data_IF_958267387503
#
_entry.id   IF_958267387503
#
_cell.length_a   1.000
_cell.length_b   1.000
_cell.length_c   1.000
_cell.angle_alpha   90.00
_cell.angle_beta   90.00
_cell.angle_gamma   90.00
#
_symmetry.space_group_name_H-M   'P 1'
#
loop_
_entity.id
_entity.type
_entity.pdbx_description
1 polymer ?
#
# COMPACT_ATOMS: atom_id res chain seq x y z
N UNK A 1 -21.70 -7.44 -9.55
CA UNK A 1 -22.17 -6.72 -8.55
C UNK A 1 -23.66 -5.96 -8.81
N UNK A 2 -25.04 -6.75 -8.71
CA UNK A 2 -26.24 -6.21 -8.46
C UNK A 2 -26.21 -4.51 -8.00
N UNK A 3 -26.05 -3.45 -8.20
CA UNK A 3 -25.86 -2.61 -6.99
C UNK A 3 -27.50 -2.75 -6.15
N UNK A 4 -27.05 -2.56 -4.51
CA UNK A 4 -27.88 -2.81 -4.02
C UNK A 4 -28.80 -1.41 -3.55
N UNK A 5 -28.17 -0.18 -4.10
CA UNK A 5 -28.83 1.32 -3.88
C UNK A 5 -30.11 1.08 -4.63
N UNK A 6 -31.09 1.68 -3.09
CA UNK A 6 -31.99 1.37 -2.96
C UNK A 6 -33.20 0.37 -2.73
N UNK A 7 -32.26 -0.62 -2.41
CA UNK A 7 -32.81 -1.80 -1.56
C UNK A 7 -32.98 -1.96 -0.17
N UNK A 8 -33.67 -2.64 0.43
CA UNK A 8 -33.80 -2.79 1.77
C UNK A 8 -33.00 -4.13 2.39
N UNK A 9 -32.15 -3.69 3.13
CA UNK A 9 -30.96 -4.87 3.96
C UNK A 9 -31.68 -4.85 4.98
N UNK A 10 -32.82 -5.71 5.98
CA UNK A 10 -33.54 -5.74 6.99
C UNK A 10 -33.74 -4.30 7.34
N UNK A 11 -33.49 -3.51 8.73
CA UNK A 11 -34.04 -2.12 9.35
C UNK A 11 -33.08 -1.24 8.04
N UNK A 12 -32.55 -1.38 7.11
CA UNK A 12 -31.90 -0.37 6.82
C UNK A 12 -32.07 -0.27 5.26
N UNK A 13 -32.68 0.84 4.77
CA UNK A 13 -32.64 1.43 3.92
C UNK A 13 -31.45 1.91 3.02
N UNK A 14 -30.83 1.58 1.49
CA UNK A 14 -29.42 1.71 1.13
C UNK A 14 -29.80 2.88 0.32
N UNK A 15 -29.40 3.73 0.71
CA UNK A 15 -29.49 5.36 0.02
C UNK A 15 -27.94 5.97 -0.87
N UNK A 16 -27.04 5.49 -0.72
CA UNK A 16 -25.84 5.62 -1.40
C UNK A 16 -24.86 5.06 -1.17
N UNK A 17 -24.01 4.34 -2.13
CA UNK A 17 -22.04 3.67 -2.02
C UNK A 17 -21.48 4.68 -1.79
N UNK A 18 -20.72 4.72 -0.40
CA UNK A 18 -19.70 5.63 0.50
C UNK A 18 -18.30 5.09 0.41
N UNK A 19 -18.72 3.45 0.01
CA UNK A 19 -16.90 2.86 -0.04
C UNK A 19 -17.22 0.76 -0.54
N UNK A 20 -16.26 0.82 -1.55
CA UNK A 20 -16.14 -0.56 -1.89
C UNK A 20 -14.58 -1.30 -1.91
N UNK A 21 -14.52 -2.08 -1.54
CA UNK A 21 -13.33 -2.87 -1.32
C UNK A 21 -13.58 -4.19 -1.25
N UNK A 22 -12.26 -4.79 -0.92
CA UNK A 22 -11.87 -6.49 -0.69
C UNK A 22 -12.87 -6.71 0.63
N UNK A 23 -12.86 -6.08 1.45
CA UNK A 23 -13.74 -6.47 2.70
C UNK A 23 -15.20 -6.08 2.63
N UNK A 24 -15.24 -5.40 1.49
CA UNK A 24 -17.23 -5.38 1.60
C UNK A 24 -17.52 -3.95 0.71
N UNK A 25 -18.63 -3.57 0.90
CA UNK A 25 -19.18 -2.77 0.58
C UNK A 25 -19.91 -1.61 1.92
N UNK A 26 -19.78 -0.35 1.92
CA UNK A 26 -20.29 0.76 2.56
C UNK A 26 -21.18 1.36 2.09
N UNK A 27 -21.80 1.85 2.89
CA UNK A 27 -23.22 2.41 2.32
C UNK A 27 -23.82 3.53 3.45
N UNK A 28 -24.37 4.41 2.90
CA UNK A 28 -24.84 5.26 3.59
C UNK A 28 -26.22 5.07 3.70
N UNK A 29 -26.81 4.82 4.73
CA UNK A 29 -28.18 3.84 5.02
C UNK A 29 -29.29 4.27 6.11
N UNK A 30 -30.32 4.73 5.51
CA UNK A 30 -31.26 5.09 6.74
C UNK A 30 -31.89 3.79 7.75
N UNK A 31 -31.56 3.94 8.88
CA UNK A 31 -32.26 2.92 10.05
C UNK A 31 -33.81 3.11 10.34
N UNK A 32 -34.66 2.50 10.02
CA UNK A 32 -35.80 2.68 9.87
C UNK A 32 -36.74 2.07 11.53
N UNK A 33 -35.84 1.49 12.25
CA UNK A 33 -36.15 1.58 13.58
C UNK A 33 -36.12 2.29 14.81
N UNK A 34 -34.42 3.12 14.15
CA UNK A 34 -34.22 4.19 15.23
C UNK A 34 -34.31 5.93 14.55
N UNK A 35 -34.49 5.64 13.18
CA UNK A 35 -34.99 7.03 12.70
C UNK A 35 -34.16 7.97 12.56
N UNK A 36 -32.55 7.34 11.82
CA UNK A 36 -30.90 7.95 11.91
C UNK A 36 -30.46 7.59 10.80
N UNK A 37 -29.42 7.98 10.46
CA UNK A 37 -28.46 8.43 8.78
C UNK A 37 -27.46 7.14 9.78
N UNK A 38 -26.87 6.49 9.29
CA UNK A 38 -25.56 5.56 9.57
C UNK A 38 -24.67 5.05 8.48
N UNK A 39 -23.79 4.47 8.41
CA UNK A 39 -23.23 3.53 7.61
C UNK A 39 -23.03 1.77 8.02
N UNK A 40 -23.69 1.75 7.29
CA UNK A 40 -23.68 -0.17 6.74
C UNK A 40 -22.81 -0.64 6.15
N UNK A 41 -21.56 -1.12 6.57
CA UNK A 41 -20.79 -1.97 5.79
C UNK A 41 -21.21 -3.50 5.84
N UNK A 42 -21.38 -4.16 4.37
CA UNK A 42 -21.81 -5.66 4.20
C UNK A 42 -20.65 -6.00 3.80
N UNK A 43 -20.32 -6.93 4.29
CA UNK A 43 -19.17 -8.28 3.63
C UNK A 43 -19.20 -8.61 3.15
N UNK A 44 -18.34 -9.44 2.30
CA UNK A 44 -18.83 -9.96 1.29
C UNK A 44 -19.04 -11.53 1.64
N UNK A 45 -19.86 -12.52 0.51
CA UNK A 45 -20.80 -13.65 1.02
C UNK A 45 -19.58 -14.50 1.44
N UNK A 46 -18.40 -14.75 0.65
CA UNK A 46 -17.17 -15.63 1.00
C UNK A 46 -16.73 -15.47 2.40
N UNK A 47 -16.41 -14.45 2.78
CA UNK A 47 -16.24 -14.12 4.20
C UNK A 47 -17.43 -14.73 5.34
N UNK A 48 -18.84 -14.32 5.13
CA UNK A 48 -19.75 -15.21 5.56
C UNK A 48 -19.82 -16.16 5.47
N UNK A 49 -19.47 -16.85 4.65
CA UNK A 49 -19.51 -18.10 4.90
C UNK A 49 -18.44 -19.04 5.42
N UNK A 50 -17.41 -18.59 5.90
CA UNK A 50 -16.20 -19.63 6.58
C UNK A 50 -16.69 -19.05 7.79
N UNK A 51 -16.45 -20.43 8.91
CA UNK A 51 -17.29 -20.32 10.31
C UNK A 51 -16.20 -19.95 11.16
N UNK A 52 -15.10 -19.91 11.04
CA UNK A 52 -13.81 -19.58 12.25
C UNK A 52 -13.73 -17.95 11.78
N UNK A 53 -14.16 -17.41 10.57
CA UNK A 53 -14.38 -15.69 10.84
C UNK A 53 -15.73 -15.28 11.35
N UNK A 54 -16.59 -16.25 11.06
CA UNK A 54 -18.23 -15.84 11.79
C UNK A 54 -18.08 -15.84 13.12
N UNK A 55 -17.28 -16.38 14.29
CA UNK A 55 -16.83 -16.53 15.52
C UNK A 55 -15.92 -15.54 15.90
N UNK A 56 -14.98 -15.04 15.12
CA UNK A 56 -13.74 -14.17 15.54
C UNK A 56 -14.72 -12.86 15.34
N UNK A 57 -15.13 -12.70 14.40
CA UNK A 57 -15.80 -11.37 13.63
C UNK A 57 -16.69 -10.91 15.02
N UNK A 58 -17.58 -11.54 15.10
CA UNK A 58 -18.86 -11.92 16.67
C UNK A 58 -18.18 -11.80 17.92
N UNK A 59 -16.88 -12.17 18.02
CA UNK A 59 -16.13 -11.84 19.42
C UNK A 59 -15.67 -10.40 19.11
N UNK A 60 -14.81 -9.96 18.24
CA UNK A 60 -13.96 -9.05 17.75
C UNK A 60 -15.26 -7.49 17.71
N UNK A 61 -16.15 -7.58 17.20
CA UNK A 61 -16.91 -6.53 16.94
C UNK A 61 -17.89 -6.39 18.21
N UNK A 62 -18.22 -7.30 19.09
CA UNK A 62 -18.50 -7.42 20.71
C UNK A 62 -17.57 -6.76 21.35
N UNK A 63 -16.29 -6.87 21.49
CA UNK A 63 -15.54 -6.13 21.94
C UNK A 63 -15.13 -4.68 21.59
N UNK A 64 -15.10 -4.16 20.20
CA UNK A 64 -15.16 -3.31 19.46
C UNK A 64 -16.17 -2.10 19.90
N UNK A 65 -17.66 -2.83 19.75
CA UNK A 65 -18.51 -1.83 20.29
C UNK A 65 -18.52 -1.91 21.96
N UNK A 66 -17.86 -2.21 22.66
CA UNK A 66 -18.16 -1.89 24.06
C UNK A 66 -16.57 -0.56 24.31
N UNK A 67 -15.77 -0.18 23.33
CA UNK A 67 -15.13 0.28 23.68
C UNK A 67 -15.52 1.85 23.80
N UNK A 68 -14.40 3.09 24.80
CA UNK A 68 -15.22 3.81 25.17
C UNK A 68 -14.24 5.76 24.82
N UNK A 69 -13.35 4.68 23.38
CA UNK A 69 -12.79 5.80 23.25
C UNK A 69 -13.22 6.78 22.51
N UNK A 70 -12.92 8.05 21.92
CA UNK A 70 -13.84 8.85 21.54
C UNK A 70 -12.93 9.17 20.05
N UNK A 71 -11.87 8.30 19.52
CA UNK A 71 -11.17 7.93 18.05
C UNK A 71 -11.58 6.38 17.78
N UNK A 72 -12.43 5.63 18.23
CA UNK A 72 -12.35 4.25 18.02
C UNK A 72 -14.36 4.66 17.62
N UNK A 73 -14.62 4.20 15.87
CA UNK A 73 -15.70 4.54 15.47
C UNK A 73 -17.12 3.98 16.20
N UNK A 74 -17.99 5.24 16.67
CA UNK A 74 -19.11 4.48 17.45
C UNK A 74 -19.85 3.01 16.59
N UNK A 75 -20.40 1.75 17.04
CA UNK A 75 -20.54 1.09 15.91
C UNK A 75 -21.98 0.41 17.03
N UNK A 76 -22.87 0.68 16.32
CA UNK A 76 -24.22 0.64 16.73
C UNK A 76 -25.10 -0.57 16.85
N UNK A 77 -24.44 -1.77 15.85
CA UNK A 77 -25.03 -2.96 15.55
C UNK A 77 -23.75 -3.47 14.80
N UNK A 78 -24.18 -4.83 15.17
CA UNK A 78 -23.29 -5.66 13.75
C UNK A 78 -24.02 -7.16 13.90
N UNK A 79 -23.48 -8.37 12.92
CA UNK A 79 -24.60 -9.63 12.92
C UNK A 79 -24.59 -9.35 11.15
N UNK A 80 -25.57 -10.57 11.54
CA UNK A 80 -25.88 -11.46 9.85
C UNK A 80 -27.54 -11.39 9.90
N UNK A 81 -27.28 -10.59 8.27
CA UNK A 81 -29.24 -10.53 8.11
C UNK A 81 -29.01 -11.51 6.24
N UNK A 82 -29.73 -12.32 6.28
CA UNK A 82 -29.94 -12.99 5.15
C UNK A 82 -28.59 -13.60 4.99
N UNK A 83 -28.34 -14.54 6.01
CA UNK A 83 -26.17 -15.07 5.67
C UNK A 83 -25.07 -13.65 5.29
N UNK A 84 -25.95 -12.27 5.43
CA UNK A 84 -24.65 -11.45 5.07
C UNK A 84 -24.31 -10.92 6.67
N UNK A 85 -22.78 -10.41 6.29
CA UNK A 85 -22.49 -10.38 7.69
C UNK A 85 -22.48 -8.57 7.27
N UNK A 86 -22.89 -7.47 8.63
CA UNK A 86 -22.84 -5.99 8.48
C UNK A 86 -22.51 -5.87 9.87
N UNK A 87 -21.86 -4.48 9.70
CA UNK A 87 -21.62 -3.66 10.68
C UNK A 87 -22.59 -2.35 10.52
N UNK A 88 -23.40 -1.80 11.61
CA UNK A 88 -23.96 -0.72 11.38
C UNK A 88 -22.90 0.01 12.28
N UNK A 89 -22.69 1.39 12.03
CA UNK A 89 -21.53 2.19 12.72
C UNK A 89 -21.63 3.83 12.49
N UNK A 90 -21.77 4.79 13.14
CA UNK A 90 -21.38 6.24 12.69
C UNK A 90 -21.37 6.80 11.45
N UNK A 91 -21.81 7.40 10.93
CA UNK A 91 -21.81 8.03 9.85
C UNK A 91 -20.81 9.16 9.68
N UNK A 92 -19.39 9.01 9.43
CA UNK A 92 -18.64 10.21 9.87
C UNK A 92 -18.60 10.90 8.49
N UNK A 93 -19.33 12.48 8.43
CA UNK A 93 -19.25 13.41 7.22
C UNK A 93 -18.19 13.83 6.99
N UNK A 94 -17.06 13.45 6.12
CA UNK A 94 -16.05 13.62 5.69
C UNK A 94 -15.44 12.37 5.23
N UNK A 95 -13.81 12.59 4.70
CA UNK A 95 -12.96 11.39 4.12
C UNK A 95 -12.36 10.19 4.71
N UNK A 96 -11.28 9.42 3.97
CA UNK A 96 -10.62 9.04 4.76
C UNK A 96 -8.95 9.68 4.59
N UNK A 97 -8.11 9.14 4.97
CA UNK A 97 -7.06 9.71 5.64
C UNK A 97 -6.30 9.20 3.88
N UNK A 98 -6.87 8.34 3.56
CA UNK A 98 -6.07 8.27 2.08
C UNK A 98 -6.90 8.97 0.99
N UNK A 99 -8.31 9.73 0.65
CA UNK A 99 -8.16 10.80 0.11
C UNK A 99 -7.50 12.12 0.37
N UNK A 100 -7.59 12.46 1.59
CA UNK A 100 -6.51 13.35 1.61
C UNK A 100 -5.53 13.80 1.68
N UNK A 101 -4.40 12.39 1.52
CA UNK A 101 -3.35 12.04 1.00
C UNK A 101 -3.12 11.80 -0.85
N UNK A 102 -4.29 11.07 -1.23
CA UNK A 102 -4.22 11.24 -2.68
C UNK A 102 -4.87 13.48 -3.26
N UNK A 103 -5.49 13.66 -2.51
CA UNK A 103 -5.98 15.39 -2.69
C UNK A 103 -4.60 15.98 -2.43
N UNK A 104 -4.23 16.25 -1.45
CA UNK A 104 -3.05 17.24 -0.39
C UNK A 104 -1.43 16.40 -0.59
N UNK A 105 -1.94 15.52 -1.27
CA UNK A 105 -0.02 14.92 -0.84
C UNK A 105 0.09 14.85 0.39
N UNK A 106 1.54 14.56 0.89
CA UNK A 106 2.08 14.46 2.34
C UNK A 106 1.73 15.65 3.40
N UNK A 107 1.21 15.39 4.46
CA UNK A 107 1.32 16.42 5.30
C UNK A 107 2.26 16.83 5.98
N UNK A 108 2.20 18.23 6.61
CA UNK A 108 3.35 18.56 7.45
C UNK A 108 3.15 17.92 8.94
N UNK A 109 4.46 17.74 9.67
CA UNK A 109 4.28 16.98 10.27
C UNK A 109 4.08 16.87 11.44
N UNK A 110 3.64 18.37 12.45
CA UNK A 110 2.81 18.67 13.32
C UNK A 110 1.47 18.06 13.30
N UNK A 111 0.41 17.74 11.62
CA UNK A 111 -0.49 17.52 11.49
C UNK A 111 -0.85 15.84 11.25
N UNK A 112 0.61 15.30 10.77
CA UNK A 112 0.67 13.51 10.41
C UNK A 112 0.79 13.34 12.08
N UNK A 113 1.55 13.70 13.09
CA UNK A 113 1.84 13.67 14.37
C UNK A 113 0.45 13.31 15.05
N UNK A 114 -0.28 14.41 14.80
CA UNK A 114 -1.70 14.66 15.66
C UNK A 114 -2.38 13.94 15.18
N UNK A 115 -2.42 13.40 14.12
CA UNK A 115 -3.53 12.06 13.74
C UNK A 115 -3.27 11.19 13.62
N UNK A 116 -1.87 10.55 14.10
CA UNK A 116 -1.07 9.85 14.54
C UNK A 116 -1.46 9.33 16.28
N UNK A 117 -1.49 10.14 16.49
CA UNK A 117 -1.86 10.40 18.22
C UNK A 117 -3.02 10.10 18.19
N UNK A 118 -4.00 10.46 17.52
CA UNK A 118 -5.15 10.47 17.73
C UNK A 118 -5.64 8.60 17.49
N UNK A 119 -4.93 8.11 16.23
CA UNK A 119 -5.05 6.61 15.96
C UNK A 119 -4.34 5.71 17.37
N UNK A 120 -3.25 6.29 17.75
CA UNK A 120 -2.25 5.54 18.84
C UNK A 120 -3.61 5.88 20.13
N UNK A 121 -4.51 6.43 20.41
CA UNK A 121 -5.79 6.29 21.53
C UNK A 121 -6.70 4.96 21.50
N UNK A 122 -6.81 5.23 20.07
CA UNK A 122 -7.87 4.23 19.81
C UNK A 122 -7.32 2.55 19.41
N UNK A 123 -5.49 2.46 19.35
CA UNK A 123 -5.38 1.44 19.24
C UNK A 123 -4.74 0.73 20.75
N UNK A 124 -4.61 1.74 21.87
CA UNK A 124 -4.29 1.64 23.24
C UNK A 124 -5.24 0.89 23.56
N UNK A 125 -6.52 1.61 23.37
CA UNK A 125 -7.67 1.27 24.15
C UNK A 125 -8.06 -0.13 23.46
N UNK A 126 -8.18 -0.26 22.24
CA UNK A 126 -8.09 -2.21 21.62
C UNK A 126 -7.37 -3.05 22.17
N UNK A 127 -6.16 -2.58 22.20
CA UNK A 127 -5.28 -3.65 23.06
C UNK A 127 -5.69 -3.49 24.89
N UNK A 128 -5.79 -2.92 25.32
CA UNK A 128 -6.25 -3.04 26.77
C UNK A 128 -7.63 -3.56 26.96
N UNK A 129 -8.20 -3.80 25.63
CA UNK A 129 -9.51 -4.31 25.71
C UNK A 129 -9.32 -6.25 25.40
N UNK A 130 -7.99 -6.76 24.64
CA UNK A 130 -7.04 -7.74 24.11
C UNK A 130 -7.57 -7.97 22.73
N UNK A 131 -8.40 -7.14 21.93
CA UNK A 131 -8.14 -6.46 20.51
C UNK A 131 -7.09 -6.00 19.95
N UNK A 132 -7.08 -6.74 18.87
CA UNK A 132 -5.60 -6.20 17.90
C UNK A 132 -6.31 -5.97 16.69
N UNK A 133 -6.20 -4.86 15.87
CA UNK A 133 -6.61 -4.52 15.23
C UNK A 133 -6.26 -4.78 13.30
N UNK A 134 -5.24 -5.30 13.62
CA UNK A 134 -4.29 -6.02 12.22
C UNK A 134 -4.98 -5.48 10.89
N UNK A 135 -5.43 -3.79 10.80
CA UNK A 135 -5.73 -3.30 9.30
C UNK A 135 -5.36 -1.91 9.93
N UNK A 136 -4.68 -1.58 10.47
CA UNK A 136 -4.19 -0.19 10.28
C UNK A 136 -3.58 0.51 9.09
N UNK A 137 -4.69 1.65 8.34
CA UNK A 137 -3.83 1.89 7.00
C UNK A 137 -4.98 3.20 6.81
N UNK A 138 -4.36 4.26 6.01
CA UNK A 138 -5.19 5.53 5.53
C UNK A 138 -6.66 5.10 5.26
N UNK A 139 -6.79 4.01 4.26
CA UNK A 139 -8.56 4.14 4.34
C UNK A 139 -9.31 3.49 5.20
N UNK A 140 -9.09 3.16 6.56
CA UNK A 140 -9.29 2.97 8.03
C UNK A 140 -9.37 3.80 9.25
N UNK A 141 -8.76 5.43 8.25
CA UNK A 141 -8.81 6.76 9.38
C UNK A 141 -9.50 7.24 8.61
N UNK A 142 -11.00 7.70 8.87
CA UNK A 142 -11.84 8.98 8.51
C UNK A 142 -11.93 9.99 9.77
N UNK A 143 -11.51 11.07 8.47
CA UNK A 143 -10.97 12.06 9.23
C UNK A 143 -12.18 13.06 9.25
N UNK A 144 -13.07 14.00 10.25
CA UNK A 144 -14.36 14.89 10.07
C UNK A 144 -13.65 16.11 9.46
N UNK A 145 -14.56 17.25 9.42
CA UNK A 145 -13.67 18.34 8.41
C UNK A 145 -12.81 19.22 10.02
N UNK A 146 -13.09 19.18 10.87
CA UNK A 146 -12.08 19.69 11.99
C UNK A 146 -11.04 18.80 12.43
N UNK A 147 -10.78 17.74 11.34
CA UNK A 147 -9.57 16.93 11.34
C UNK A 147 -9.69 15.76 12.67
N UNK A 148 -10.91 15.64 13.00
CA UNK A 148 -10.75 14.32 14.21
C UNK A 148 -10.85 13.37 13.42
N UNK A 149 -9.95 12.34 14.12
CA UNK A 149 -9.74 11.33 13.27
C UNK A 149 -10.44 10.02 14.37
N UNK A 150 -11.16 9.29 13.21
CA UNK A 150 -11.99 7.78 13.98
C UNK A 150 -11.20 6.75 13.29
N UNK A 151 -10.29 5.72 13.45
CA UNK A 151 -10.42 4.48 13.28
C UNK A 151 -11.57 3.55 13.44
N UNK A 152 -11.78 3.25 11.91
CA UNK A 152 -12.62 1.83 11.37
C UNK A 152 -12.46 0.43 11.41
N UNK A 153 -13.37 -0.45 11.02
CA UNK A 153 -12.96 -1.95 10.70
C UNK A 153 -12.10 -2.45 11.42
N UNK A 154 -12.39 -2.43 12.70
CA UNK A 154 -12.41 -3.41 13.98
C UNK A 154 -12.81 -4.99 13.68
N UNK A 155 -12.31 -6.10 13.96
CA UNK A 155 -12.69 -7.33 13.65
C UNK A 155 -12.64 -7.69 12.50
N UNK A 156 -12.12 -7.87 11.17
CA UNK A 156 -12.17 -7.15 9.79
C UNK A 156 -10.87 -7.35 9.47
N UNK A 157 -9.64 -6.70 9.63
CA UNK A 157 -8.15 -7.00 10.09
C UNK A 157 -7.72 -8.05 9.52
N UNK A 158 -8.27 -9.21 9.85
CA UNK A 158 -7.21 -10.59 9.86
C UNK A 158 -8.38 -11.32 8.34
N UNK A 159 -8.98 -10.32 7.57
CA UNK A 159 -9.83 -10.83 5.99
C UNK A 159 -8.99 -9.82 5.33
N UNK A 160 -8.48 -8.32 5.64
CA UNK A 160 -7.58 -7.73 4.31
C UNK A 160 -6.60 -8.39 3.86
N UNK A 161 -6.74 -8.38 2.78
CA UNK A 161 -5.76 -9.15 1.51
C UNK A 161 -4.53 -8.00 1.50
N UNK A 162 -5.18 -6.83 1.61
CA UNK A 162 -3.57 -5.67 1.69
C UNK A 162 -2.33 -6.00 2.35
N UNK A 163 -1.37 -5.57 1.80
CA UNK A 163 -0.15 -6.29 2.46
C UNK A 163 0.53 -5.37 2.88
N UNK A 164 0.71 -3.98 1.95
CA UNK A 164 1.03 -3.21 2.01
C UNK A 164 1.69 -2.30 3.34
N UNK A 165 0.91 -2.53 4.40
CA UNK A 165 0.98 -1.71 5.54
C UNK A 165 1.32 -3.47 6.79
N UNK A 166 1.38 -4.26 6.39
CA UNK A 166 1.31 -5.66 6.76
C UNK A 166 2.86 -5.84 7.96
N UNK A 167 2.74 -6.42 9.15
CA UNK A 167 3.70 -6.05 9.82
C UNK A 167 4.32 -8.23 9.43
N UNK A 168 5.69 -7.88 9.68
CA UNK A 168 6.71 -8.83 9.44
C UNK A 168 5.99 -10.13 9.81
N UNK A 169 5.50 -10.60 10.91
CA UNK A 169 4.69 -11.29 11.64
C UNK A 169 3.64 -12.77 11.22
N UNK A 170 2.87 -11.45 10.11
CA UNK A 170 1.69 -11.91 10.09
C UNK A 170 2.16 -12.49 8.25
N UNK A 171 3.14 -12.45 7.73
CA UNK A 171 3.68 -13.23 6.49
C UNK A 171 3.90 -14.79 6.98
N UNK A 172 3.99 -14.73 8.32
CA UNK A 172 4.59 -16.05 8.96
C UNK A 172 3.71 -16.67 10.12
N UNK A 173 3.89 -18.22 10.63
CA UNK A 173 2.88 -18.33 11.98
C UNK A 173 3.51 -17.61 13.01
N UNK A 174 3.51 -16.48 13.24
CA UNK A 174 4.28 -15.63 14.03
C UNK A 174 3.10 -15.46 14.56
N UNK A 175 3.08 -15.30 16.04
CA UNK A 175 2.39 -14.37 16.88
C UNK A 175 1.84 -13.04 16.81
N UNK A 176 0.75 -12.49 16.33
CA UNK A 176 0.27 -11.41 16.08
C UNK A 176 -0.03 -10.86 17.42
N UNK A 177 0.27 -9.31 18.03
CA UNK A 177 0.12 -8.97 19.02
C UNK A 177 0.17 -7.68 18.91
N UNK A 178 -0.21 -6.17 19.94
CA UNK A 178 -0.20 -4.92 20.33
C UNK A 178 0.97 -4.22 18.64
N UNK A 179 2.08 -4.52 19.15
CA UNK A 179 3.47 -4.07 18.37
C UNK A 179 3.22 -4.49 16.08
N UNK A 180 1.93 -5.32 16.56
CA UNK A 180 1.87 -5.74 14.50
C UNK A 180 0.51 -4.24 14.32
N UNK A 181 0.60 -3.78 15.77
CA UNK A 181 -0.11 -2.54 15.15
C UNK A 181 0.11 -1.25 15.17
N UNK A 182 1.03 -1.38 15.96
CA UNK A 182 2.89 -0.25 16.23
C UNK A 182 3.15 -0.52 14.87
N UNK A 183 3.67 -1.57 14.41
CA UNK A 183 4.32 -1.40 12.85
C UNK A 183 3.13 -1.06 11.57
N UNK A 184 2.30 -1.19 12.00
CA UNK A 184 1.09 -0.36 10.73
C UNK A 184 1.31 0.80 10.86
N UNK A 185 1.27 1.61 11.85
CA UNK A 185 1.11 2.54 12.39
C UNK A 185 2.07 3.63 12.35
N UNK A 186 3.04 2.89 12.28
CA UNK A 186 4.65 3.19 11.95
C UNK A 186 4.61 3.51 10.14
N UNK A 187 4.07 2.87 9.78
CA UNK A 187 4.20 2.74 8.36
C UNK A 187 2.78 3.48 7.46
N UNK A 188 1.88 3.72 8.35
CA UNK A 188 1.07 5.29 8.03
C UNK A 188 1.55 6.41 8.39
N UNK A 189 2.52 6.68 9.78
CA UNK A 189 3.25 7.88 10.09
C UNK A 189 4.02 8.06 8.37
N UNK A 190 4.65 7.23 8.25
CA UNK A 190 5.64 7.48 6.99
C UNK A 190 5.32 7.79 5.95
N UNK A 191 3.55 7.48 5.25
CA UNK A 191 2.91 7.67 4.38
C UNK A 191 2.54 9.02 4.58
N UNK A 192 2.60 9.11 5.50
CA UNK A 192 1.63 10.83 6.17
C UNK A 192 3.10 11.80 6.08
N UNK A 193 3.65 11.51 6.19
CA UNK A 193 4.79 12.15 6.31
C UNK A 193 5.77 12.59 4.29
N UNK A 194 5.35 11.72 3.75
CA UNK A 194 6.08 11.61 2.43
C UNK A 194 5.02 11.29 1.19
N UNK A 195 4.14 11.05 1.82
CA UNK A 195 2.80 11.21 0.24
C UNK A 195 2.61 9.30 -0.11
N UNK A 196 3.64 8.77 0.34
CA UNK A 196 3.63 7.26 -0.30
C UNK A 196 3.87 6.07 0.91
N UNK A 197 3.36 4.62 0.58
CA UNK A 197 3.78 4.09 1.74
C UNK A 197 5.44 3.45 1.61
N UNK A 198 5.76 2.73 3.05
CA UNK A 198 7.03 2.57 3.13
C UNK A 198 7.64 1.74 2.04
N UNK A 199 6.82 0.21 1.77
CA UNK A 199 7.25 0.00 0.57
C UNK A 199 6.26 -0.44 -0.79
N UNK A 200 6.09 0.32 -1.91
CA UNK A 200 4.97 -0.54 -2.91
C UNK A 200 5.75 -0.96 -4.03
N UNK A 201 5.18 -2.15 -4.64
CA UNK A 201 5.46 -2.57 -5.51
C UNK A 201 4.24 -3.26 -6.01
N UNK A 202 4.11 -3.69 -7.11
CA UNK A 202 3.40 -4.65 -7.48
C UNK A 202 3.19 -6.32 -7.88
N UNK A 203 4.75 -6.54 -7.28
CA UNK A 203 4.82 -8.11 -6.87
C UNK A 203 3.96 -8.47 -5.29
N UNK A 204 3.43 -9.18 -4.65
CA UNK A 204 3.05 -9.88 -3.84
C UNK A 204 4.10 -10.28 -2.66
N UNK A 205 5.45 -10.96 -3.55
CA UNK A 205 5.86 -12.47 -2.48
C UNK A 205 7.76 -10.27 -2.60
N UNK A 206 8.22 -9.52 -3.75
CA UNK A 206 8.48 -8.40 -3.24
C UNK A 206 8.06 -7.85 -2.26
N UNK A 207 7.12 -7.55 -2.08
CA UNK A 207 6.54 -6.56 -1.18
C UNK A 207 6.63 -7.63 0.04
N UNK A 208 6.74 -8.61 0.46
CA UNK A 208 6.44 -9.47 1.59
C UNK A 208 8.27 -9.74 2.06
N UNK A 209 9.20 -9.66 1.17
CA UNK A 209 10.33 -9.71 0.88
C UNK A 209 10.85 -8.21 1.38
N UNK A 210 10.03 -7.18 0.99
CA UNK A 210 10.66 -5.65 1.87
C UNK A 210 10.23 -5.63 3.02
N UNK A 211 8.85 -6.39 3.17
CA UNK A 211 8.11 -6.12 4.73
C UNK A 211 9.65 -6.53 5.91
N UNK A 212 9.76 -8.11 5.45
CA UNK A 212 10.28 -9.36 6.17
C UNK A 212 12.06 -8.90 6.43
N UNK A 213 12.59 -8.15 5.40
CA UNK A 213 14.08 -8.09 5.34
C UNK A 213 14.71 -6.66 5.05
N UNK A 214 13.91 -5.86 3.93
CA UNK A 214 14.18 -4.62 4.10
C UNK A 214 14.49 -3.50 5.37
N UNK A 215 15.47 -2.26 5.56
CA UNK A 215 15.14 -1.57 6.48
C UNK A 215 14.41 -0.93 6.38
N UNK A 216 13.73 -0.26 7.29
CA UNK A 216 12.90 1.10 7.35
C UNK A 216 13.36 2.15 5.80
N UNK A 217 12.42 2.92 4.72
CA UNK A 217 12.95 3.69 4.30
C UNK A 217 13.18 5.39 5.54
N UNK A 218 13.97 6.23 4.73
CA UNK A 218 14.08 7.61 6.23
C UNK A 218 13.16 8.61 5.52
N UNK A 219 12.08 9.02 6.29
CA UNK A 219 11.26 10.06 5.73
C UNK A 219 12.14 11.40 5.52
N UNK A 220 13.03 11.85 6.06
CA UNK A 220 13.98 12.95 5.85
C UNK A 220 14.85 13.05 4.60
N UNK A 221 14.96 11.76 3.86
CA UNK A 221 15.42 11.40 2.49
C UNK A 221 14.56 11.66 1.30
N UNK A 222 13.85 10.97 1.67
CA UNK A 222 12.14 11.03 0.93
C UNK A 222 11.57 12.36 0.40
N UNK A 223 11.50 13.43 1.71
CA UNK A 223 10.92 14.54 1.83
C UNK A 223 11.66 15.44 2.55
N UNK A 224 11.71 16.95 1.47
CA UNK A 224 12.38 17.83 2.38
C UNK A 224 11.62 18.33 3.25
N UNK A 225 12.57 18.99 4.55
CA UNK A 225 11.36 19.42 5.38
C UNK A 225 10.93 18.91 6.67
N UNK A 226 11.31 17.18 6.46
CA UNK A 226 10.98 16.44 7.65
C UNK A 226 12.36 15.59 8.02
N UNK A 227 12.15 16.05 9.58
CA UNK A 227 13.16 16.17 10.30
C UNK A 227 13.77 14.80 10.38
N UNK A 228 15.16 14.83 10.87
CA UNK A 228 15.94 13.69 11.10
C UNK A 228 15.03 12.65 12.27
N UNK A 229 14.72 13.28 13.11
CA UNK A 229 14.35 12.46 14.69
C UNK A 229 13.51 11.84 14.14
N UNK A 230 12.56 11.55 12.86
CA UNK A 230 11.19 11.46 12.71
C UNK A 230 12.07 9.68 11.49
N UNK A 231 13.41 9.88 11.48
CA UNK A 231 13.83 8.52 10.53
C UNK A 231 14.04 7.45 11.76
N UNK A 232 14.24 7.68 12.96
CA UNK A 232 14.68 6.85 14.16
C UNK A 232 13.38 6.53 14.93
N UNK A 233 12.02 7.20 14.75
CA UNK A 233 10.69 7.18 15.03
C UNK A 233 10.40 5.50 13.91
N UNK A 234 10.64 6.21 12.58
CA UNK A 234 9.96 5.21 11.95
C UNK A 234 10.63 3.76 11.64
N UNK A 235 11.87 3.94 11.72
CA UNK A 235 13.04 2.88 11.94
C UNK A 235 12.40 1.72 13.01
N UNK A 236 12.45 2.47 14.45
CA UNK A 236 12.00 1.84 15.46
C UNK A 236 10.49 0.95 15.04
N UNK A 237 9.86 1.79 14.74
CA UNK A 237 8.25 1.11 15.02
C UNK A 237 8.11 0.42 13.91
N UNK A 238 9.04 0.47 12.50
CA UNK A 238 8.88 -0.80 11.71
C UNK A 238 9.88 -1.75 11.83
N UNK A 239 10.92 -2.01 13.02
CA UNK A 239 11.77 -3.14 13.56
C UNK A 239 10.84 -4.20 13.54
N UNK A 240 12.05 -5.02 12.62
CA UNK A 240 11.64 -6.65 12.01
C UNK A 240 10.95 -7.30 13.24
N UNK A 241 11.79 -7.32 14.08
CA UNK A 241 11.82 -7.97 15.66
C UNK A 241 10.79 -7.59 16.37
N UNK A 242 9.83 -7.43 16.81
CA UNK A 242 8.53 -7.24 17.42
C UNK A 242 8.69 -6.39 19.20
N UNK A 243 10.02 -7.02 19.40
CA UNK A 243 10.66 -6.60 21.22
C UNK A 243 11.15 -5.42 20.46
N UNK A 244 11.80 -5.06 19.51
CA UNK A 244 12.75 -3.92 19.16
C UNK A 244 11.87 -2.65 18.95
N UNK A 245 10.10 -2.87 18.77
CA UNK A 245 9.50 -1.82 18.51
C UNK A 245 9.07 -1.02 19.80
N UNK A 246 8.56 0.12 19.67
CA UNK A 246 7.65 0.89 20.81
C UNK A 246 6.56 -0.54 21.48
N UNK A 247 6.31 -0.61 22.65
CA UNK A 247 5.38 -1.45 23.92
C UNK A 247 4.29 -0.97 23.28
N UNK A 248 3.48 0.51 23.07
CA UNK A 248 2.36 0.75 22.57
C UNK A 248 2.18 1.46 21.65
N UNK A 249 1.16 1.78 20.85
CA UNK A 249 1.00 2.37 19.88
C UNK A 249 0.97 4.05 20.69
N UNK A 250 0.42 4.40 21.70
CA UNK A 250 1.14 5.91 22.68
C UNK A 250 2.32 6.12 22.39
N UNK A 251 3.10 5.09 22.54
CA UNK A 251 5.03 5.50 22.92
C UNK A 251 5.34 5.82 21.62
N UNK A 252 4.95 5.11 20.24
CA UNK A 252 5.58 5.66 19.27
C UNK A 252 4.51 7.23 19.10
N UNK A 253 3.40 7.69 18.87
CA UNK A 253 2.84 8.72 19.03
C UNK A 253 3.57 10.03 19.78
N UNK A 254 4.21 8.74 21.53
CA UNK A 254 4.67 10.67 21.39
C UNK A 254 5.99 10.46 21.58
N UNK A 255 6.69 10.03 20.44
CA UNK A 255 7.61 9.94 19.78
C UNK A 255 7.48 10.78 18.85
N UNK A 256 7.05 10.38 17.63
CA UNK A 256 6.32 11.32 16.62
C UNK A 256 6.35 12.73 16.89
N UNK A 257 5.75 13.38 17.94
CA UNK A 257 5.41 14.58 18.77
C UNK A 257 6.98 15.49 19.08
N UNK A 258 7.47 14.51 19.97
CA UNK A 258 8.55 14.47 20.55
C UNK A 258 9.62 15.22 19.06
N UNK A 259 9.92 14.46 17.75
CA UNK A 259 10.18 14.92 16.80
C UNK A 259 9.67 15.79 16.02
N UNK A 260 8.03 16.13 16.34
CA UNK A 260 7.92 17.54 15.83
C UNK A 260 8.78 18.81 16.96
N UNK A 261 8.93 18.30 18.01
CA UNK A 261 9.70 19.21 18.45
C UNK A 261 10.68 20.06 18.06
N UNK A 262 11.80 18.88 18.26
CA UNK A 262 13.29 18.89 17.36
C UNK A 262 13.18 19.62 16.13
N UNK A 263 12.13 19.63 15.27
CA UNK A 263 12.17 20.41 14.12
C UNK A 263 11.67 21.67 14.32
N UNK A 264 11.23 22.16 15.72
CA UNK A 264 10.99 23.67 15.77
C UNK A 264 11.88 24.45 17.06
N UNK A 265 12.33 23.74 17.80
CA UNK A 265 12.91 24.90 18.45
C UNK A 265 13.93 25.44 17.62
N UNK A 266 14.13 26.49 17.37
CA UNK A 266 14.86 27.20 17.27
C UNK A 266 16.43 27.03 17.56
N UNK A 267 17.47 26.92 16.96
CA UNK A 267 18.83 26.48 17.77
C UNK A 267 18.77 27.70 18.44
N UNK A 268 19.13 27.12 20.17
CA UNK A 268 18.94 27.92 21.17
C UNK A 268 20.16 28.43 21.04
N UNK A 269 20.08 29.82 20.56
CA UNK A 269 20.98 30.61 20.76
C UNK A 269 21.73 30.42 22.34
N UNK A 270 23.14 29.73 21.74
CA UNK A 270 23.89 29.88 23.29
C UNK A 270 24.11 30.82 23.52
N UNK A 271 23.33 31.24 24.81
CA UNK A 271 23.36 32.31 25.66
C UNK A 271 24.74 32.59 26.11
N UNK A 272 25.52 31.66 25.39
CA UNK A 272 27.27 31.86 26.15
C UNK A 272 27.94 32.95 25.09
N UNK A 273 27.25 33.26 24.12
CA UNK A 273 27.56 34.69 23.51
C UNK A 273 27.87 35.50 23.91
N UNK A 274 29.16 35.94 24.68
CA UNK A 274 29.84 37.06 24.85
C UNK A 274 29.50 38.27 24.03
N UNK A 275 29.01 39.50 24.75
CA UNK A 275 28.44 40.54 23.98
C UNK A 275 30.02 41.02 22.69
N UNK A 276 30.11 40.68 21.98
CA UNK A 276 30.65 41.49 20.34
C UNK A 276 30.77 42.93 20.83
N UNK A 277 31.97 42.98 21.65
CA UNK A 277 32.49 44.36 21.86
C UNK A 277 32.90 44.81 19.87
N UNK A 278 31.98 45.77 19.89
CA UNK A 278 32.43 46.12 18.38
C UNK A 278 33.27 47.23 18.99
N UNK A 279 34.62 47.22 18.60
CA UNK A 279 35.59 48.35 18.64
C UNK A 279 34.91 49.00 17.53
N UNK A 280 35.29 50.68 18.34
CA UNK A 280 34.85 51.60 17.71
C UNK A 280 36.14 51.38 16.03
N UNK A 281 35.31 51.85 15.01
CA UNK A 281 35.72 52.50 13.63
C UNK A 281 36.24 53.52 13.80
N UNK A 282 38.03 53.23 14.27
CA UNK A 282 38.65 55.14 13.61
C UNK A 282 38.84 54.70 12.23
N UNK A 283 37.95 55.97 11.61
CA UNK A 283 38.04 56.01 10.24
C UNK A 283 39.17 57.10 9.61
N UNK A 284 40.47 56.42 9.82
CA UNK A 284 41.75 56.94 9.60
C UNK A 284 41.37 57.60 7.95
N UNK A 285 41.16 58.53 7.82
CA UNK A 285 41.25 59.77 6.56
C UNK A 285 42.78 59.77 6.07
N UNK A 286 43.36 59.07 4.42
CA UNK A 286 44.55 59.27 4.70
C UNK A 286 44.87 60.60 4.03
N UNK A 287 45.84 61.11 4.96
CA UNK A 287 45.89 62.81 4.22
C UNK A 287 46.71 63.18 3.08
N UNK A 288 46.21 63.92 2.66
CA UNK A 288 46.35 63.81 0.77
C UNK A 288 47.53 64.40 0.81
N UNK A 289 48.35 64.34 1.53
CA UNK A 289 50.28 64.66 0.88
C UNK A 289 50.89 63.98 1.63
N UNK A 290 50.55 61.74 1.56
CA UNK A 290 51.32 61.21 1.82
C UNK A 290 51.66 60.43 0.74
N UNK A 291 52.53 61.18 -0.23
CA UNK A 291 52.91 60.40 -2.01
C UNK A 291 53.99 59.40 -1.58
N UNK A 292 54.23 58.38 -0.22
CA UNK A 292 55.20 57.48 -0.12
C UNK A 292 54.89 56.28 -0.20
N UNK A 293 55.07 55.75 -2.05
CA UNK A 293 54.67 54.40 -2.03
C UNK A 293 55.89 53.23 -1.50
N UNK A 294 55.69 52.76 -0.46
CA UNK A 294 55.88 51.73 -0.08
C UNK A 294 55.97 50.35 -0.72
N UNK A 295 56.69 49.44 -1.10
CA UNK A 295 56.24 48.31 -1.85
C UNK A 295 55.91 47.05 -0.90
N UNK A 296 54.94 46.83 -1.22
CA UNK A 296 54.10 45.93 -0.46
C UNK A 296 55.07 44.57 -0.32
N UNK A 297 55.15 44.10 0.84
CA UNK A 297 55.87 42.45 0.97
C UNK A 297 54.91 41.47 0.18
N UNK A 298 55.69 40.33 -0.42
CA UNK A 298 54.94 39.49 -0.53
C UNK A 298 54.45 38.53 0.27
N UNK A 299 52.91 38.35 0.14
CA UNK A 299 52.74 37.63 1.19
C UNK A 299 52.54 36.01 1.52
N UNK A 300 53.33 35.88 2.65
CA UNK A 300 53.39 34.14 2.81
C UNK A 300 52.12 33.54 2.87
N UNK A 301 52.35 32.37 1.56
CA UNK A 301 52.02 30.95 1.29
C UNK A 301 51.36 30.64 3.01
N UNK A 302 49.93 29.62 2.75
CA UNK A 302 49.68 29.79 3.89
C UNK A 302 49.66 28.31 4.28
N UNK A 303 50.37 27.77 5.33
CA UNK A 303 50.97 26.83 6.19
C UNK A 303 50.32 25.35 5.59
N UNK A 304 50.66 24.51 4.81
CA UNK A 304 50.47 23.09 4.52
C UNK A 304 49.88 22.25 5.26
N UNK A 305 48.65 21.93 5.37
CA UNK A 305 48.38 21.03 6.36
C UNK A 305 49.47 19.43 6.80
N UNK A 306 49.27 18.88 8.13
CA UNK A 306 50.49 17.73 8.33
C UNK A 306 49.60 16.69 7.71
N UNK A 307 50.91 16.12 7.03
CA UNK A 307 51.02 14.96 6.88
C UNK A 307 50.63 13.76 7.82
N UNK A 308 49.50 13.05 7.86
CA UNK A 308 49.49 12.01 8.75
C UNK A 308 49.94 10.74 8.15
N UNK A 309 51.17 10.06 8.83
CA UNK A 309 51.62 8.77 8.06
C UNK A 309 49.93 7.82 8.25
N UNK A 310 50.52 7.42 7.13
CA UNK A 310 49.19 6.46 7.30
C UNK A 310 50.11 5.01 7.32
N UNK A 311 49.03 4.32 8.13
CA UNK A 311 49.25 3.06 9.47
C UNK A 311 48.50 2.17 8.03
N UNK A 312 49.50 1.25 7.23
CA UNK A 312 49.24 0.16 6.17
C UNK A 312 48.57 -0.81 7.31
N UNK A 313 46.88 -0.86 7.07
CA UNK A 313 46.40 -2.44 7.28
C UNK A 313 47.00 -3.53 6.50
N UNK A 314 47.90 -4.08 6.88
CA UNK A 314 48.02 -5.61 6.37
C UNK A 314 46.66 -6.58 6.34
N UNK A 315 46.50 -7.60 5.65
CA UNK A 315 45.58 -8.25 4.94
C UNK A 315 44.91 -9.06 5.89
N UNK A 316 44.17 -9.22 7.01
CA UNK A 316 43.33 -10.36 7.59
C UNK A 316 42.44 -10.79 6.40
N UNK A 317 42.43 -11.42 5.34
CA UNK A 317 41.75 -12.55 4.75
C UNK A 317 42.53 -13.43 4.54
N UNK A 318 42.24 -14.19 5.21
CA UNK A 318 42.48 -15.85 5.43
C UNK A 318 41.76 -16.66 6.32
N UNK A 319 40.68 -16.19 7.08
CA UNK A 319 39.94 -17.42 8.23
C UNK A 319 38.52 -17.61 7.40
N UNK A 320 38.23 -16.56 6.61
CA UNK A 320 36.66 -16.35 6.32
C UNK A 320 36.24 -17.81 5.11
N UNK A 321 37.03 -18.11 4.59
CA UNK A 321 36.80 -19.53 3.49
C UNK A 321 36.62 -20.44 4.20
N UNK A 322 37.21 -21.11 5.04
CA UNK A 322 37.64 -22.27 5.91
C UNK A 322 36.36 -22.18 6.79
N UNK A 323 35.03 -21.55 7.51
CA UNK A 323 34.16 -21.69 7.64
C UNK A 323 33.07 -21.73 6.91
N UNK A 324 32.77 -21.04 5.87
CA UNK A 324 31.82 -21.42 4.49
C UNK A 324 32.32 -22.50 3.84
N UNK A 325 32.96 -22.82 3.71
CA UNK A 325 33.13 -24.50 3.15
C UNK A 325 32.79 -25.44 4.14
N UNK A 326 32.92 -25.48 5.52
CA UNK A 326 32.57 -26.57 6.51
C UNK A 326 31.29 -26.09 6.19
N UNK A 327 30.93 -25.49 6.56
CA UNK A 327 29.09 -24.82 6.09
C UNK A 327 28.37 -25.57 5.26
N UNK A 328 28.95 -25.94 4.25
CA UNK A 328 28.62 -26.10 3.10
C UNK A 328 28.45 -27.57 2.95
N UNK A 329 29.59 -27.71 3.65
CA UNK A 329 29.97 -29.33 3.36
C UNK A 329 28.88 -30.08 4.64
N UNK A 330 28.37 -29.49 5.65
CA UNK A 330 27.62 -30.15 6.70
C UNK A 330 25.93 -30.02 6.11
N UNK A 331 25.57 -29.04 5.19
CA UNK A 331 24.18 -29.02 4.81
C UNK A 331 24.26 -29.63 3.81
N UNK A 332 25.53 -30.24 2.90
CA UNK A 332 25.05 -31.42 2.22
C UNK A 332 25.29 -32.52 2.64
N UNK A 333 25.59 -32.94 3.78
CA UNK A 333 25.87 -34.46 4.20
C UNK A 333 24.58 -34.53 5.24
N UNK A 334 23.79 -32.93 5.49
CA UNK A 334 22.72 -33.09 6.28
C UNK A 334 21.36 -33.68 4.98
N UNK A 335 20.93 -33.20 4.11
CA UNK A 335 20.56 -33.09 2.96
C UNK A 335 20.97 -34.71 2.45
N UNK A 336 22.05 -35.59 2.45
CA UNK A 336 22.19 -36.84 1.55
C UNK A 336 21.55 -37.78 2.67
N UNK A 337 21.63 -37.43 4.21
CA UNK A 337 21.47 -37.64 5.49
C UNK A 337 19.29 -38.31 5.28
N UNK A 338 19.00 -36.97 5.24
CA UNK A 338 17.46 -37.10 4.91
C UNK A 338 17.21 -37.44 4.31
N UNK A 339 17.57 -37.75 2.25
CA UNK A 339 17.34 -38.63 1.29
C UNK A 339 17.08 -40.11 1.42
N UNK A 340 18.24 -40.69 2.58
CA UNK A 340 18.16 -42.22 2.46
C UNK A 340 17.46 -42.70 3.35
N UNK A 341 16.46 -42.37 4.18
CA UNK A 341 15.33 -42.50 4.97
C UNK A 341 13.75 -43.23 3.96
N UNK A 342 13.61 -44.96 3.96
CA UNK A 342 12.42 -45.40 3.76
C UNK A 342 11.84 -45.30 2.73
N UNK A 343 12.61 -46.48 2.08
CA UNK A 343 11.44 -47.42 0.89
C UNK A 343 9.99 -47.58 1.51
N UNK A 344 8.53 -47.21 0.60
CA UNK A 344 7.79 -47.92 1.31
C UNK A 344 7.45 -49.46 0.43
N UNK A 345 6.46 -49.99 1.62
CA UNK A 345 6.63 -51.25 1.53
C UNK A 345 5.45 -51.39 -0.25
N UNK A 346 5.79 -52.96 -0.66
CA UNK A 346 4.94 -52.92 -1.87
C UNK A 346 3.50 -53.19 -1.88
N UNK A 347 3.03 -52.17 -2.34
CA UNK A 347 1.33 -51.97 -2.53
C UNK A 347 0.88 -53.22 -3.32
N UNK A 348 -0.14 -54.07 -2.98
CA UNK A 348 -0.53 -55.12 -3.80
C UNK A 348 -1.53 -54.62 -5.33
N UNK A 349 -1.04 -54.47 -6.13
CA UNK A 349 -1.73 -54.30 -7.50
C UNK A 349 -3.19 -54.46 -7.19
N UNK A 350 -3.48 -53.07 -7.68
CA UNK A 350 -5.05 -52.89 -8.30
C UNK A 350 -5.40 -53.11 -10.00
N UNK A 351 -6.29 -53.24 -10.08
CA UNK A 351 -6.22 -53.32 -11.84
C UNK A 351 -6.12 -52.11 -12.39
N UNK A 352 -5.71 -51.91 -13.65
CA UNK A 352 -5.22 -50.55 -14.23
C UNK A 352 -7.31 -49.91 -15.04
N UNK A 353 -7.33 -48.72 -13.91
CA UNK A 353 -8.19 -48.04 -14.31
C UNK A 353 -8.40 -47.27 -16.19
N UNK A 354 -9.43 -47.31 -16.56
CA UNK A 354 -9.30 -47.08 -17.79
C UNK A 354 -8.64 -45.59 -18.44
N UNK A 355 -7.78 -45.94 -19.02
CA UNK A 355 -6.72 -44.64 -19.82
C UNK A 355 -7.80 -43.45 -19.68
N UNK A 356 -7.26 -41.84 -19.45
CA UNK A 356 -8.63 -40.57 -19.49
C UNK A 356 -8.46 -40.62 -20.77
N UNK A 357 -9.46 -40.41 -21.70
CA UNK A 357 -9.29 -40.01 -23.00
C UNK A 357 -8.92 -38.92 -22.90
N UNK A 358 -7.83 -38.49 -24.26
CA UNK A 358 -7.16 -37.34 -24.55
C UNK A 358 -8.16 -36.65 -25.33
N UNK A 359 -8.29 -35.36 -24.64
CA UNK A 359 -9.59 -34.44 -25.90
C UNK A 359 -8.39 -33.52 -25.84
N UNK A 360 -8.09 -33.58 -27.19
CA UNK A 360 -7.61 -32.76 -28.27
C UNK A 360 -7.61 -31.06 -27.49
N UNK A 361 -5.84 -30.46 -27.45
CA UNK A 361 -6.19 -29.41 -26.78
C UNK A 361 -7.14 -28.52 -27.32
N UNK A 362 -7.86 -27.00 -26.64
CA UNK A 362 -8.19 -26.76 -27.30
C UNK A 362 -7.55 -26.00 -28.76
N UNK A 363 -8.20 -25.81 -29.70
CA UNK A 363 -7.39 -25.00 -30.79
C UNK A 363 -7.55 -23.53 -30.18
N UNK A 364 -6.32 -22.76 -30.24
CA UNK A 364 -6.18 -21.41 -30.13
C UNK A 364 -7.42 -20.62 -31.09
N UNK A 365 -8.02 -19.47 -31.07
CA UNK A 365 -8.62 -19.05 -32.26
C UNK A 365 -7.51 -18.31 -32.53
N UNK A 366 -7.81 -17.79 -33.95
CA UNK A 366 -7.28 -17.06 -35.12
C UNK A 366 -8.13 -16.02 -34.72
N UNK A 367 -6.49 -15.11 -35.15
CA UNK A 367 -7.22 -13.56 -35.13
C UNK A 367 -7.83 -13.29 -36.66
N UNK A 368 -8.90 -12.21 -36.89
CA UNK A 368 -9.15 -11.70 -38.32
C UNK A 368 -8.14 -11.05 -39.52
N UNK A 369 -7.34 -10.50 -38.61
CA UNK A 369 -6.34 -10.01 -38.94
C UNK A 369 -4.87 -9.84 -38.49
N UNK A 370 -3.99 -9.73 -38.69
CA UNK A 370 -2.35 -9.34 -38.43
C UNK A 370 -2.56 -8.33 -37.56
N UNK A 371 -2.02 -8.77 -36.12
CA UNK A 371 -1.78 -7.45 -35.25
C UNK A 371 -0.33 -7.56 -34.44
N UNK A 372 0.59 -6.75 -34.74
CA UNK A 372 1.91 -7.00 -34.59
C UNK A 372 1.73 -7.32 -32.72
N UNK A 373 2.51 -8.51 -32.42
CA UNK A 373 3.07 -9.02 -30.84
C UNK A 373 1.96 -9.69 -30.56
N UNK A 374 0.95 -10.24 -31.23
CA UNK A 374 0.04 -10.21 -30.94
C UNK A 374 -0.84 -11.85 -31.47
N UNK A 375 -1.01 -12.85 -30.31
CA UNK A 375 -1.67 -14.27 -31.18
C UNK A 375 -3.19 -14.36 -31.08
N UNK A 376 -3.97 -15.65 -31.22
CA UNK A 376 -4.98 -16.26 -30.68
C UNK A 376 -5.77 -16.00 -29.46
N UNK A 377 -5.21 -15.16 -28.83
CA UNK A 377 -5.66 -14.95 -26.77
C UNK A 377 -5.12 -13.09 -27.29
N UNK A 378 -4.52 -12.69 -27.39
CA UNK A 378 -4.01 -11.01 -27.77
C UNK A 378 -2.39 -11.08 -27.44
N UNK A 379 -2.01 -9.80 -26.89
CA UNK A 379 -0.99 -9.85 -26.52
C UNK A 379 0.06 -10.43 -26.41
N UNK A 380 1.22 -11.19 -26.86
CA UNK A 380 2.22 -12.19 -26.33
C UNK A 380 3.16 -11.57 -25.52
N UNK A 381 3.29 -11.97 -24.08
CA UNK A 381 4.36 -11.29 -22.66
C UNK A 381 3.60 -9.73 -22.62
N UNK A 382 2.58 -9.59 -22.72
CA UNK A 382 1.62 -8.18 -22.49
C UNK A 382 0.85 -8.60 -21.37
N UNK A 383 0.26 -8.01 -20.61
CA UNK A 383 -1.14 -7.86 -19.78
C UNK A 383 -2.40 -8.14 -20.43
N UNK A 384 -2.23 -6.91 -21.82
CA UNK A 384 -3.48 -7.08 -22.99
C UNK A 384 -3.57 -8.28 -23.70
N UNK A 385 -4.01 -9.54 -22.78
CA UNK A 385 -4.03 -10.49 -23.29
C UNK A 385 -5.28 -11.49 -22.56
N UNK A 386 -5.85 -11.94 -23.07
CA UNK A 386 -7.20 -13.35 -22.84
C UNK A 386 -6.75 -14.58 -22.20
N UNK A 387 -7.68 -14.71 -20.96
CA UNK A 387 -6.96 -15.75 -20.24
C UNK A 387 -7.22 -16.93 -20.99
N UNK A 388 -6.83 -18.10 -20.97
CA UNK A 388 -7.05 -19.57 -21.91
C UNK A 388 -8.32 -20.17 -21.63
N UNK A 389 -8.88 -20.03 -23.12
CA UNK A 389 -10.24 -20.44 -22.98
C UNK A 389 -11.54 -19.61 -23.68
N UNK A 390 -10.81 -17.80 -23.07
CA UNK A 390 -11.57 -16.86 -23.86
C UNK A 390 -11.11 -16.07 -25.16
N UNK A 391 -12.01 -16.12 -26.12
CA UNK A 391 -11.60 -15.76 -26.95
C UNK A 391 -11.67 -14.10 -27.34
N UNK A 392 -10.94 -13.47 -27.76
CA UNK A 392 -10.38 -12.21 -27.67
C UNK A 392 -11.89 -11.76 -28.63
N UNK A 393 -12.42 -10.88 -28.43
CA UNK A 393 -13.40 -10.09 -29.16
C UNK A 393 -13.04 -8.18 -29.77
N UNK A 394 -12.00 -7.85 -29.38
CA UNK A 394 -11.19 -7.64 -30.02
C UNK A 394 -10.01 -7.08 -29.58
N UNK A 395 -8.92 -6.68 -30.47
CA UNK A 395 -7.34 -6.62 -29.85
C UNK A 395 -7.08 -5.12 -30.62
N UNK A 396 -6.82 -4.29 -29.87
CA UNK A 396 -6.28 -2.87 -30.27
C UNK A 396 -5.06 -2.82 -30.41
N UNK A 397 -3.92 -2.59 -31.37
CA UNK A 397 -2.87 -1.27 -30.85
C UNK A 397 -3.01 -0.40 -31.51
N UNK A 398 -2.81 0.78 -30.83
CA UNK A 398 -2.56 1.82 -30.82
C UNK A 398 -0.79 2.19 -31.26
N UNK A 399 -0.19 3.94 -30.99
CA UNK A 399 0.65 4.37 -31.41
C UNK A 399 1.48 4.09 -29.32
N UNK A 400 0.78 4.09 -28.22
CA UNK A 400 0.82 4.08 -26.99
C UNK A 400 0.03 3.26 -26.04
N UNK A 401 -1.03 2.70 -26.72
CA UNK A 401 -1.63 1.62 -26.04
C UNK A 401 -1.64 0.52 -26.29
N UNK A 402 -2.04 -0.91 -25.74
CA UNK A 402 -2.59 -2.03 -26.34
C UNK A 402 -3.52 -1.91 -25.17
N UNK A 403 -4.75 -2.88 -26.22
CA UNK A 403 -5.56 -3.12 -25.91
C UNK A 403 -6.58 -4.59 -25.90
N UNK A 404 -6.98 -5.21 -25.50
CA UNK A 404 -8.23 -6.48 -25.59
C UNK A 404 -9.43 -6.37 -24.98
N UNK A 405 -10.63 -6.67 -25.74
CA UNK A 405 -11.69 -6.99 -24.94
C UNK A 405 -11.88 -8.45 -24.86
N UNK A 406 -12.03 -9.25 -24.05
CA UNK A 406 -12.34 -10.89 -24.05
C UNK A 406 -13.66 -11.33 -23.75
N UNK A 407 -14.05 -12.26 -24.28
CA UNK A 407 -15.43 -13.07 -24.23
C UNK A 407 -14.64 -14.22 -23.18
N UNK A 408 -15.96 -14.31 -21.86
CA UNK A 408 -15.69 -15.29 -21.29
C UNK A 408 -16.28 -16.33 -21.43
N UNK A 409 -16.52 -17.77 -20.86
CA UNK A 409 -17.69 -18.56 -20.68
C UNK A 409 -19.16 -18.77 -20.96
N UNK A 410 -19.47 -17.60 -19.87
CA UNK A 410 -21.08 -16.97 -19.97
C UNK A 410 -21.13 -16.06 -21.27
N UNK A 411 -20.39 -15.54 -21.88
CA UNK A 411 -20.80 -14.31 -22.88
C UNK A 411 -20.44 -13.46 -22.72
N UNK A 412 -20.49 -12.93 -20.98
CA UNK A 412 -19.86 -11.66 -20.92
C UNK A 412 -18.51 -11.40 -21.09
N UNK A 413 -18.36 -10.02 -21.30
CA UNK A 413 -16.97 -8.90 -22.03
C UNK A 413 -16.39 -8.73 -20.52
N UNK A 414 -14.83 -8.61 -20.63
CA UNK A 414 -13.93 -7.66 -20.17
C UNK A 414 -12.96 -7.44 -20.84
N UNK A 415 -12.68 -6.53 -20.44
CA UNK A 415 -10.91 -5.66 -21.05
C UNK A 415 -10.21 -5.83 -20.05
N UNK A 416 -8.65 -5.69 -21.04
CA UNK A 416 -7.38 -5.77 -20.41
C UNK A 416 -6.70 -4.68 -21.44
N UNK A 417 -6.53 -3.49 -20.85
CA UNK A 417 -5.59 -2.45 -21.33
C UNK A 417 -4.08 -1.87 -20.55
N UNK A 418 -3.09 -2.01 -21.67
CA UNK A 418 -1.85 -1.64 -21.17
C UNK A 418 -1.39 -0.55 -22.07
N UNK A 419 -0.50 0.37 -21.40
CA UNK A 419 0.35 1.26 -22.20
C UNK A 419 1.94 0.92 -22.29
N UNK A 420 2.30 1.28 -23.26
CA UNK A 420 3.40 0.45 -23.82
C UNK A 420 4.70 1.87 -23.15
N UNK A 421 4.51 2.64 -22.96
CA UNK A 421 6.04 3.28 -22.26
C UNK A 421 5.97 2.87 -21.15
N UNK A 422 5.47 2.30 -20.02
CA UNK A 422 5.85 2.17 -18.64
C UNK A 422 4.75 0.98 -17.92
N UNK A 423 4.46 0.21 -19.45
CA UNK A 423 4.00 -1.42 -18.81
C UNK A 423 2.49 -1.14 -17.71
N UNK A 424 2.18 0.36 -17.73
CA UNK A 424 0.58 0.80 -16.74
C UNK A 424 -0.42 0.08 -17.16
N UNK A 425 -1.26 -0.83 -16.73
CA UNK A 425 -2.57 -1.63 -16.90
C UNK A 425 -3.43 -1.72 -16.10
N UNK A 426 -4.66 -2.00 -16.83
CA UNK A 426 -6.18 -1.98 -16.27
C UNK A 426 -6.48 -3.32 -16.75
N UNK A 427 -7.89 -4.03 -15.84
CA UNK A 427 -9.07 -5.07 -15.79
C UNK A 427 -9.39 -4.75 -15.99
N UNK A 428 -10.78 -4.43 -16.35
CA UNK A 428 -12.00 -4.49 -16.35
C UNK A 428 -13.11 -5.29 -16.53
N UNK A 429 -14.01 -5.32 -15.87
CA UNK A 429 -14.57 -6.95 -15.76
C UNK A 429 -16.38 -6.65 -16.74
N UNK A 430 -16.57 -5.56 -16.71
CA UNK A 430 -17.97 -4.76 -17.51
C UNK A 430 -17.97 -4.26 -18.60
N UNK A 431 -17.24 -5.16 -19.70
CA UNK A 431 -17.19 -4.55 -21.31
C UNK A 431 -18.79 -4.79 -21.32
N UNK A 432 -19.27 -3.77 -22.69
CA UNK A 432 -20.33 -4.11 -23.11
C UNK A 432 -20.38 -3.30 -24.49
N UNK A 433 -20.95 -4.35 -25.09
CA UNK A 433 -20.95 -4.00 -26.97
C UNK A 433 -22.05 -2.91 -27.25
N UNK A 434 -20.53 -1.95 -27.59
CA UNK A 434 -21.96 -0.62 -28.37
C UNK A 434 -21.39 -0.31 -29.46
N UNK A 435 -22.30 -0.15 -30.96
CA UNK A 435 -21.98 0.17 -32.11
C UNK A 435 -21.26 -0.85 -32.15
N UNK A 436 -19.61 -0.89 -33.34
CA UNK A 436 -18.69 -1.71 -33.83
C UNK A 436 -17.68 -1.96 -33.00
N UNK A 437 -17.80 -1.72 -31.83
CA UNK A 437 -16.76 -1.91 -30.61
C UNK A 437 -17.18 -2.16 -29.29
N UNK A 438 -16.87 -1.85 -28.09
CA UNK A 438 -16.98 -2.00 -26.71
C UNK A 438 -16.69 -0.66 -25.96
N UNK A 439 -17.49 -0.72 -25.04
CA UNK A 439 -17.68 1.08 -24.29
C UNK A 439 -17.19 -0.52 -22.84
N UNK A 440 -16.46 0.26 -22.19
CA UNK A 440 -16.36 -0.05 -20.60
C UNK A 440 -15.95 0.72 -19.70
N UNK A 441 -16.55 0.70 -18.59
CA UNK A 441 -16.52 1.92 -17.60
C UNK A 441 -15.63 1.10 -16.35
N UNK A 442 -15.03 1.96 -15.76
CA UNK A 442 -14.13 1.57 -14.48
C UNK A 442 -14.83 2.41 -12.96
N UNK A 443 -15.43 0.93 -12.37
CA UNK A 443 -16.60 1.17 -11.72
C UNK A 443 -15.81 2.27 -10.53
N UNK A 444 -14.90 2.00 -10.13
CA UNK A 444 -14.19 2.53 -9.18
C UNK A 444 -13.91 3.91 -9.23
N UNK A 445 -13.78 4.67 -10.56
CA UNK A 445 -13.65 6.07 -10.61
C UNK A 445 -14.43 6.93 -12.15
N UNK A 446 -15.28 6.09 -12.60
CA UNK A 446 -16.22 6.45 -13.43
C UNK A 446 -15.78 6.92 -14.96
N UNK A 447 -14.26 6.59 -15.38
CA UNK A 447 -13.53 6.57 -16.64
C UNK A 447 -13.72 5.58 -17.58
N UNK A 448 -14.55 5.86 -18.36
CA UNK A 448 -14.98 5.39 -19.29
C UNK A 448 -13.45 5.34 -20.82
N UNK A 449 -13.84 3.53 -21.40
CA UNK A 449 -12.46 3.24 -22.21
C UNK A 449 -13.81 3.15 -23.88
N UNK A 450 -13.65 3.64 -24.56
CA UNK A 450 -14.66 3.55 -25.61
C UNK A 450 -13.04 2.70 -26.57
N UNK A 451 -13.61 1.74 -26.94
CA UNK A 451 -12.88 0.56 -27.90
C UNK A 451 -13.19 0.44 -29.32
N UNK A 452 -12.84 1.50 -30.24
CA UNK A 452 -13.22 0.92 -31.99
C UNK A 452 -12.37 0.50 -32.31
N UNK A 453 -12.66 -0.06 -34.09
CA UNK A 453 -11.72 -0.06 -34.68
C UNK A 453 -11.39 0.89 -35.41
N UNK A 454 -11.67 2.29 -35.07
CA UNK A 454 -10.22 3.40 -35.60
C UNK A 454 -10.25 4.15 -34.74
N UNK A 455 -10.23 3.63 -33.41
CA UNK A 455 -9.87 5.06 -32.48
C UNK A 455 -9.92 4.14 -31.16
N UNK A 456 -9.14 4.29 -29.69
CA UNK A 456 -9.18 3.96 -28.50
C UNK A 456 -9.29 5.48 -27.56
N UNK A 457 -10.59 5.63 -27.16
CA UNK A 457 -10.40 7.19 -26.29
C UNK A 457 -10.94 6.57 -24.69
N UNK A 458 -10.37 7.71 -23.87
CA UNK A 458 -10.42 7.76 -22.91
C UNK A 458 -11.07 8.67 -21.84
N UNK A 459 -11.96 8.05 -21.26
CA UNK A 459 -12.71 9.78 -21.11
C UNK A 459 -13.25 9.78 -19.97
N UNK A 460 -13.26 10.57 -19.08
CA UNK A 460 -13.23 10.94 -17.34
C UNK A 460 -14.20 12.46 -17.06
N UNK A 461 -14.88 12.07 -16.16
CA UNK A 461 -16.12 12.93 -15.58
C UNK A 461 -16.81 13.89 -17.40
N UNK A 462 -16.93 13.06 -18.37
CA UNK A 462 -17.13 13.81 -19.45
C UNK A 462 -16.55 14.51 -20.19
N UNK A 463 -15.52 14.77 -20.16
CA UNK A 463 -13.88 14.91 -21.51
C UNK A 463 -13.41 14.17 -21.30
N UNK A 464 -12.93 14.70 -22.83
CA UNK A 464 -12.00 13.38 -23.47
C UNK A 464 -10.08 13.67 -23.09
N UNK A 465 -9.92 12.47 -22.18
CA UNK A 465 -8.52 12.43 -21.36
C UNK A 465 -7.36 12.39 -22.67
N UNK A 466 -8.12 11.26 -23.67
CA UNK A 466 -7.13 10.64 -24.36
C UNK A 466 -7.54 9.91 -25.38
N UNK A 467 -7.63 10.23 -26.81
CA UNK A 467 -8.15 9.64 -28.10
C UNK A 467 -6.70 9.07 -29.00
N UNK A 468 -6.69 7.65 -29.02
CA UNK A 468 -5.44 7.25 -29.56
C UNK A 468 -6.25 6.69 -30.98
N UNK A 469 -5.50 7.49 -32.15
CA UNK A 469 -6.06 6.18 -32.99
C UNK A 469 -5.32 4.86 -33.39
N UNK A 470 -5.76 3.59 -33.78
CA UNK A 470 -6.13 2.85 -33.97
C UNK A 470 -5.08 2.34 -35.25
N UNK A 471 -4.20 1.70 -35.17
CA UNK A 471 -3.03 1.15 -36.07
C UNK A 471 -3.35 -0.48 -36.22
N UNK A 472 -3.87 -0.96 -35.66
CA UNK A 472 -3.95 -2.65 -36.48
C UNK A 472 -5.59 -2.97 -34.69
N UNK A 473 -6.51 -3.86 -35.82
CA UNK A 473 -7.90 -4.06 -35.04
C UNK A 473 -7.52 -5.34 -35.42
N UNK A 474 -8.32 -6.15 -34.61
CA UNK A 474 -8.59 -8.07 -34.91
C UNK A 474 -9.93 -8.06 -34.21
N UNK A 475 -10.53 -9.71 -34.61
CA UNK A 475 -11.12 -10.13 -33.60
C UNK A 475 -11.10 -11.28 -33.83
N UNK A 476 -11.05 -12.01 -32.56
CA UNK A 476 -11.48 -13.76 -32.92
C UNK A 476 -12.62 -14.02 -34.16
N UNK A 477 -11.71 -15.23 -34.64
CA UNK A 477 -12.95 -15.77 -35.98
C UNK A 477 -13.00 -17.24 -35.63
#
# INVERSE_FOLDING_TARGET
>A
LTSRLGTRFGPYELRSLIGAGATGEVYRAHDTVRDRTVAVKLLPAAMSADPGFQQRFRRECAVAAGLREPHVIPMHDFGAIIGVFFVDMHLVEGGSLKDLLRERGPLEAPRAASIVAQVARALDAAHAAGLVHLGVRPEHVLLTPDHFAYLVDFGIGHADPSRVYMAPERFTTGRVGPQTDVYSLACLLYECLTGQPPFETADPDELKTAHMLSPAPRPSIMRRGVGRAFDDVVARGMAKQRTARFGSAGELARAASEAVSEVYEPAAVSAAAAPLRTRPFEAVYPNPDDTGVTPYPPADAPPSPPHRPFVGRGPLVAGGAAVALVIVGLIVALVSALSQGGAPPPRAAQPPSPAPSSTPPPKTPTLSAPVRGADGLGFVGETARCDPGNPPAAVVRTAKSLAVVCENLSGSYYYRGERISDGAHIELSNAERAGDGFDVTNPLNGVRYEVRPDRLRIISFGHVDSSEPVLQYATAS
#
